data_IF_051447434065
#
_entry.id   IF_051447434065
#
_cell.length_a   1.000
_cell.length_b   1.000
_cell.length_c   1.000
_cell.angle_alpha   90.00
_cell.angle_beta   90.00
_cell.angle_gamma   90.00
#
_symmetry.space_group_name_H-M   'P 1'
#
loop_
_entity.id
_entity.type
_entity.pdbx_description
1 polymer ?
#
# COMPACT_ATOMS: atom_id res chain seq x y z
N UNK A 1 10.55 6.12 -7.49
CA UNK A 1 11.26 5.71 -6.35
C UNK A 1 12.68 6.22 -6.42
N UNK A 2 13.01 7.06 -5.43
CA UNK A 2 13.91 7.65 -5.00
C UNK A 2 15.05 6.92 -4.24
N UNK A 3 16.25 6.65 -5.26
CA UNK A 3 17.14 5.94 -4.87
C UNK A 3 16.98 4.79 -3.50
N UNK A 4 16.26 4.24 -3.78
CA UNK A 4 15.97 2.83 -3.15
C UNK A 4 14.57 2.04 -2.74
N UNK A 5 14.06 0.74 -2.16
CA UNK A 5 13.47 1.00 -1.47
C UNK A 5 13.17 1.01 0.12
N UNK A 6 14.04 1.33 0.54
CA UNK A 6 14.18 1.32 2.05
C UNK A 6 13.04 2.69 2.64
N UNK A 7 12.29 2.43 3.88
CA UNK A 7 12.09 3.36 4.68
C UNK A 7 12.45 3.88 5.50
N UNK A 8 13.72 4.52 5.21
CA UNK A 8 14.62 5.48 5.62
C UNK A 8 14.34 6.75 6.38
N UNK A 9 14.73 7.09 7.61
CA UNK A 9 13.96 8.40 8.06
C UNK A 9 14.26 9.06 7.03
N UNK A 10 15.46 9.34 6.39
CA UNK A 10 15.70 10.72 5.10
C UNK A 10 14.59 10.54 3.97
N UNK A 11 14.46 9.18 3.69
CA UNK A 11 13.56 9.08 2.40
C UNK A 11 11.72 9.32 2.89
N UNK A 12 11.64 9.08 4.09
CA UNK A 12 10.21 9.64 4.21
C UNK A 12 10.14 10.63 4.64
N UNK A 13 11.12 11.77 5.07
CA UNK A 13 10.96 12.87 5.52
C UNK A 13 11.06 13.75 3.85
N UNK A 14 11.85 13.66 3.31
CA UNK A 14 11.96 13.91 1.80
C UNK A 14 10.86 13.64 0.91
N UNK A 15 10.41 12.51 1.31
CA UNK A 15 9.14 12.32 0.04
C UNK A 15 7.92 12.63 0.29
N UNK A 16 7.93 13.09 2.18
CA UNK A 16 6.71 14.26 2.46
C UNK A 16 6.77 15.20 2.20
N UNK A 17 8.51 15.70 2.26
CA UNK A 17 8.57 17.12 1.71
C UNK A 17 8.38 17.66 -0.38
N UNK A 18 8.66 16.15 -0.81
CA UNK A 18 8.43 16.43 -2.27
C UNK A 18 7.14 16.29 -2.48
N UNK A 19 6.29 15.60 -1.74
CA UNK A 19 4.89 15.38 -2.11
C UNK A 19 3.79 16.74 -1.79
N UNK A 20 4.39 17.28 -1.39
CA UNK A 20 3.75 19.08 -0.73
C UNK A 20 4.07 20.05 -1.59
N UNK A 21 5.29 19.85 -2.12
CA UNK A 21 5.63 20.36 -3.32
C UNK A 21 5.20 20.31 -4.51
N UNK A 22 5.14 19.07 -5.23
CA UNK A 22 4.27 18.94 -6.16
C UNK A 22 2.70 19.09 -5.73
N UNK A 23 1.80 19.21 -4.79
CA UNK A 23 0.16 18.93 -4.42
C UNK A 23 0.33 20.87 -4.19
N UNK A 24 1.22 21.31 -4.09
CA UNK A 24 1.23 22.58 -3.97
C UNK A 24 0.37 23.21 -2.36
N UNK A 25 0.54 22.21 -1.24
CA UNK A 25 -0.22 22.18 -0.33
C UNK A 25 1.10 22.25 0.83
N UNK A 26 0.52 22.47 2.01
CA UNK A 26 1.18 22.66 3.61
C UNK A 26 0.82 21.48 4.38
N UNK A 27 0.11 20.56 3.58
CA UNK A 27 -0.67 19.58 4.91
C UNK A 27 -0.62 18.37 3.55
N UNK A 28 -0.82 17.18 3.87
CA UNK A 28 -1.38 16.21 3.42
C UNK A 28 -2.33 15.30 4.43
N UNK A 29 -4.08 15.18 4.08
CA UNK A 29 -4.70 14.56 5.12
C UNK A 29 -3.76 13.36 5.44
N UNK A 30 -3.98 12.17 4.08
CA UNK A 30 -3.42 10.85 4.44
C UNK A 30 -2.22 10.50 3.77
N UNK A 31 -1.26 10.39 4.32
CA UNK A 31 -0.06 10.15 3.49
C UNK A 31 0.24 8.50 3.89
N UNK A 32 0.56 7.91 2.73
CA UNK A 32 0.44 6.30 3.03
C UNK A 32 1.49 5.60 2.20
N UNK A 33 2.44 4.51 2.96
CA UNK A 33 3.53 3.45 2.71
C UNK A 33 3.20 2.95 1.76
N UNK A 34 3.77 2.94 0.76
CA UNK A 34 3.22 2.55 -0.87
C UNK A 34 3.30 0.62 -0.94
N UNK A 35 4.81 -0.16 0.07
CA UNK A 35 4.59 -1.18 -0.03
C UNK A 35 5.62 -0.96 1.24
N UNK A 36 5.52 -2.78 1.78
CA UNK A 36 6.66 -3.11 2.63
C UNK A 36 7.99 -3.44 1.69
N UNK A 37 8.93 -2.90 2.93
CA UNK A 37 10.33 -3.00 2.21
C UNK A 37 11.15 -4.38 2.40
N UNK A 38 10.22 -5.07 3.20
CA UNK A 38 10.64 -6.68 3.19
C UNK A 38 10.44 -7.69 1.67
N UNK A 39 11.26 -8.49 2.02
CA UNK A 39 10.51 -9.58 1.27
C UNK A 39 9.25 -10.09 1.26
N UNK A 40 8.11 -9.63 0.37
CA UNK A 40 7.08 -10.38 1.08
C UNK A 40 6.32 -10.42 -0.64
N UNK A 41 5.16 -11.03 -0.37
CA UNK A 41 4.09 -11.32 -1.26
C UNK A 41 2.96 -9.82 -0.99
N UNK A 42 3.31 -9.25 -2.32
CA UNK A 42 3.17 -7.71 -2.38
C UNK A 42 2.04 -7.73 -4.31
N UNK A 43 1.14 -6.92 -4.29
CA UNK A 43 0.40 -6.31 -5.48
C UNK A 43 -0.27 -7.16 -5.64
N UNK A 44 -0.80 -8.30 -5.30
CA UNK A 44 -1.81 -9.05 -5.17
C UNK A 44 -1.44 -11.34 -5.17
N UNK A 45 0.14 -11.13 -5.54
CA UNK A 45 0.92 -12.02 -5.37
C UNK A 45 0.45 -13.11 -4.51
N UNK A 46 0.37 -14.28 -4.98
CA UNK A 46 -0.43 -15.38 -3.99
C UNK A 46 0.67 -16.38 -3.42
N UNK A 47 1.84 -15.89 -3.58
CA UNK A 47 3.06 -16.96 -3.07
C UNK A 47 3.72 -16.30 -1.98
N UNK A 48 3.99 -16.77 -0.70
CA UNK A 48 4.90 -16.21 -0.16
C UNK A 48 6.08 -16.90 -0.54
N UNK A 49 7.01 -16.49 -0.90
CA UNK A 49 8.33 -16.81 -1.76
C UNK A 49 9.52 -17.30 -0.26
N UNK A 50 10.21 -17.59 0.78
CA UNK A 50 10.82 -18.23 1.54
C UNK A 50 12.36 -18.11 0.77
N UNK A 51 12.52 -16.58 0.74
CA UNK A 51 13.99 -16.47 0.38
C UNK A 51 14.77 -15.27 1.84
N UNK A 52 16.10 -15.31 1.54
CA UNK A 52 16.94 -14.57 2.57
C UNK A 52 16.42 -12.91 2.27
N UNK A 53 16.34 -12.71 2.91
CA UNK A 53 15.91 -10.99 3.77
C UNK A 53 16.97 -10.39 4.47
N UNK A 54 17.58 -9.45 3.89
CA UNK A 54 18.74 -8.62 4.64
C UNK A 54 17.96 -7.22 5.47
N UNK A 55 16.56 -7.52 5.43
CA UNK A 55 15.79 -6.53 6.30
C UNK A 55 15.95 -6.74 7.64
N UNK A 56 15.93 -6.12 8.43
CA UNK A 56 15.90 -5.92 9.90
C UNK A 56 14.42 -5.31 10.38
N UNK A 57 13.93 -5.56 11.43
CA UNK A 57 12.79 -5.31 11.96
C UNK A 57 12.80 -3.51 12.45
N UNK A 58 12.12 -2.78 11.40
CA UNK A 58 12.31 -1.31 11.54
C UNK A 58 10.64 -0.57 11.61
N UNK A 59 9.74 -1.73 12.23
CA UNK A 59 8.58 -0.85 12.18
C UNK A 59 8.05 0.31 13.15
N UNK A 60 8.83 0.29 14.44
CA UNK A 60 8.77 1.17 15.47
C UNK A 60 9.55 2.91 14.64
N UNK A 61 11.18 2.27 14.16
CA UNK A 61 11.74 3.82 13.89
C UNK A 61 10.95 4.45 12.71
N UNK A 62 10.12 3.59 11.79
CA UNK A 62 9.10 3.86 10.73
C UNK A 62 8.03 5.10 11.29
N UNK A 63 7.52 4.52 12.15
CA UNK A 63 6.03 5.23 13.18
C UNK A 63 6.92 6.38 14.18
N UNK A 64 8.31 6.28 14.00
CA UNK A 64 8.46 7.61 15.38
C UNK A 64 8.94 8.33 14.39
N UNK A 65 9.00 8.50 12.76
CA UNK A 65 9.45 9.42 12.35
C UNK A 65 7.87 9.52 10.88
N UNK A 66 7.14 9.21 11.14
CA UNK A 66 5.72 9.23 10.39
C UNK A 66 5.07 10.71 11.61
N UNK A 67 5.50 10.00 12.72
CA UNK A 67 5.05 11.13 14.10
C UNK A 67 5.58 12.41 14.08
N UNK A 68 7.51 12.09 13.88
CA UNK A 68 7.52 13.89 14.10
C UNK A 68 6.71 14.29 12.53
N UNK A 69 6.57 13.68 11.60
CA UNK A 69 6.30 14.54 10.54
C UNK A 69 4.61 14.91 10.90
N UNK A 70 4.00 14.06 11.34
CA UNK A 70 2.50 14.28 12.14
C UNK A 70 3.08 15.40 12.86
N UNK A 71 3.52 15.69 13.98
CA UNK A 71 3.50 16.52 14.94
C UNK A 71 4.26 18.33 14.26
N UNK A 72 5.05 18.05 13.15
CA UNK A 72 5.39 19.09 12.53
C UNK A 72 4.17 20.02 11.49
N UNK A 73 3.13 19.54 11.44
CA UNK A 73 1.40 19.79 10.83
C UNK A 73 1.62 19.20 9.48
N UNK A 74 2.69 19.15 8.84
CA UNK A 74 2.77 18.27 7.81
C UNK A 74 1.85 17.19 7.13
N UNK A 75 1.47 16.26 7.85
CA UNK A 75 0.86 15.21 7.46
C UNK A 75 -0.30 15.15 8.79
N UNK A 76 -1.79 14.43 8.58
CA UNK A 76 -2.74 14.49 9.68
C UNK A 76 -2.58 13.09 9.77
N UNK A 77 -2.79 12.05 8.88
CA UNK A 77 -3.37 10.62 8.87
C UNK A 77 -2.43 9.73 8.22
N UNK A 78 -1.89 8.51 8.59
CA UNK A 78 -0.99 7.84 7.86
C UNK A 78 -1.39 6.30 7.41
N UNK A 79 -1.18 5.63 6.47
CA UNK A 79 -1.68 4.41 5.84
C UNK A 79 -0.74 3.63 5.38
N UNK A 80 -0.95 2.40 5.22
CA UNK A 80 0.04 1.24 4.22
C UNK A 80 -1.14 1.02 3.04
N UNK A 81 -0.07 0.78 1.96
CA UNK A 81 -0.46 -0.05 1.19
C UNK A 81 0.39 -1.14 0.42
N UNK A 82 -0.54 -2.17 0.14
CA UNK A 82 0.19 -3.17 -0.32
C UNK A 82 0.66 -4.13 0.35
N UNK A 83 0.44 -4.08 1.77
CA UNK A 83 1.09 -4.66 3.24
C UNK A 83 0.09 -6.02 3.50
N UNK A 84 0.69 -7.02 3.98
CA UNK A 84 -0.13 -8.31 4.30
C UNK A 84 -0.50 -8.05 5.91
N UNK A 85 -1.29 -9.45 5.66
CA UNK A 85 -1.52 -9.60 7.66
C UNK A 85 -0.50 -9.18 8.89
N UNK A 86 0.42 -10.12 8.81
CA UNK A 86 1.72 -9.52 9.81
C UNK A 86 2.39 -8.37 9.81
N UNK A 87 2.31 -7.88 8.73
CA UNK A 87 2.95 -6.04 8.94
C UNK A 87 2.06 -5.37 9.32
N UNK A 88 0.61 -5.26 8.89
CA UNK A 88 -0.74 -4.80 9.57
C UNK A 88 -0.96 -4.81 10.61
N UNK A 89 -0.47 -6.20 11.39
CA UNK A 89 -0.46 -6.07 13.06
C UNK A 89 0.39 -5.63 13.61
N UNK A 90 1.82 -5.57 13.17
CA UNK A 90 3.22 -5.29 13.29
C UNK A 90 3.01 -3.40 13.35
N UNK A 91 2.39 -3.02 12.88
CA UNK A 91 2.05 -1.37 12.84
C UNK A 91 0.80 -1.08 13.79
N UNK A 92 0.18 -1.87 14.01
CA UNK A 92 -0.99 -1.94 14.81
C UNK A 92 -0.29 -2.24 16.42
N UNK A 93 0.38 -3.21 16.57
CA UNK A 93 1.24 -3.44 17.72
C UNK A 93 1.93 -2.26 18.53
N UNK A 94 3.17 -1.30 17.53
CA UNK A 94 3.82 -0.89 17.64
C UNK A 94 2.87 0.78 18.08
N UNK A 95 1.84 0.59 17.13
CA UNK A 95 1.31 2.33 17.76
C UNK A 95 0.20 2.34 18.96
N UNK A 96 0.18 1.09 20.17
CA UNK A 96 -0.46 0.78 21.23
C UNK A 96 0.50 1.79 22.47
N UNK A 97 2.48 2.10 21.65
CA UNK A 97 3.00 2.49 22.38
C UNK A 97 3.03 4.14 22.53
N UNK A 98 1.62 4.57 21.88
CA UNK A 98 2.01 5.97 21.59
C UNK A 98 2.17 6.55 20.25
N UNK A 99 3.04 5.81 19.50
CA UNK A 99 2.65 5.97 18.41
C UNK A 99 1.63 5.87 17.19
N UNK A 100 1.86 7.20 15.87
CA UNK A 100 0.67 7.04 15.11
C UNK A 100 0.24 6.03 14.70
N UNK A 101 -1.45 5.82 14.81
CA UNK A 101 -1.98 4.64 14.29
C UNK A 101 -1.72 4.84 12.54
N UNK A 102 -1.88 3.38 11.99
CA UNK A 102 -2.13 3.32 10.49
C UNK A 102 -3.40 3.57 10.32
N UNK A 103 -4.38 4.40 9.93
CA UNK A 103 -5.86 4.32 9.89
C UNK A 103 -6.44 3.62 8.37
N UNK A 104 -5.93 3.39 7.75
CA UNK A 104 -6.06 3.09 6.36
C UNK A 104 -5.26 2.24 6.06
N UNK A 105 -5.30 0.74 4.53
CA UNK A 105 -4.32 0.45 4.01
C UNK A 105 -5.11 -0.07 2.75
N UNK A 106 -4.11 0.45 1.56
CA UNK A 106 -4.65 -0.13 0.38
C UNK A 106 -3.95 -0.91 -0.53
N UNK A 107 -5.04 -1.78 -1.04
CA UNK A 107 -4.29 -3.16 -1.20
C UNK A 107 -5.71 -4.06 -2.51
N UNK A 108 -5.01 -4.39 -3.35
CA UNK A 108 -5.84 -4.65 -4.42
C UNK A 108 -6.76 -5.91 -3.88
N UNK A 109 -7.95 -5.24 -4.41
CA UNK A 109 -9.42 -5.99 -3.58
C UNK A 109 -10.40 -5.60 -4.92
N UNK A 110 -11.13 -6.64 -5.41
CA UNK A 110 -12.16 -7.14 -6.17
C UNK A 110 -13.15 -8.43 -6.87
N UNK A 111 -13.95 -8.29 -7.48
CA UNK A 111 -14.51 -9.72 -7.79
C UNK A 111 -13.61 -10.64 -8.36
N UNK A 112 -12.77 -10.45 -8.91
CA UNK A 112 -11.54 -11.33 -9.59
C UNK A 112 -10.06 -11.23 -8.22
N UNK A 113 -10.32 -10.80 -7.40
CA UNK A 113 -9.16 -10.52 -6.85
C UNK A 113 -10.32 -10.51 -4.69
N UNK A 114 -9.58 -11.31 -4.40
CA UNK A 114 -10.68 -11.65 -3.49
C UNK A 114 -9.61 -12.03 -1.78
N UNK A 115 -8.22 -12.05 -2.07
CA UNK A 115 -7.01 -12.21 -1.28
C UNK A 115 -6.92 -12.13 0.27
N UNK A 116 -7.42 -10.06 -0.24
CA UNK A 116 -7.89 -9.81 1.40
C UNK A 116 -8.82 -10.02 2.39
N UNK A 117 -9.56 -10.72 2.36
CA UNK A 117 -10.47 -11.26 2.46
C UNK A 117 -10.07 -12.34 3.73
N UNK A 118 -9.20 -13.01 3.42
CA UNK A 118 -8.33 -14.26 3.70
C UNK A 118 -7.09 -13.52 5.05
N UNK A 119 -7.46 -12.81 6.29
CA UNK A 119 -6.61 -12.63 7.35
C UNK A 119 -7.03 -10.67 7.53
N UNK A 120 -6.87 -10.16 5.90
CA UNK A 120 -6.58 -9.05 6.40
C UNK A 120 -8.07 -8.28 6.69
N UNK A 121 -8.84 -8.34 6.33
CA UNK A 121 -10.74 -8.08 6.74
C UNK A 121 -10.67 -8.24 8.03
N UNK A 122 -10.30 -9.05 8.83
CA UNK A 122 -10.52 -9.71 10.58
C UNK A 122 -9.92 -8.32 10.89
N UNK A 123 -8.49 -8.27 10.43
CA UNK A 123 -7.51 -7.44 11.24
C UNK A 123 -8.36 -6.13 11.06
N UNK A 124 -8.83 -4.98 9.74
CA UNK A 124 -9.15 -4.14 9.34
C UNK A 124 -10.22 -4.57 10.42
N UNK A 125 -11.37 -5.06 10.21
CA UNK A 125 -12.53 -4.80 11.23
C UNK A 125 -12.11 -4.81 12.64
N UNK A 126 -11.40 -5.55 13.40
CA UNK A 126 -10.98 -5.68 14.84
C UNK A 126 -10.44 -4.55 15.44
N UNK A 127 -9.15 -4.29 14.36
CA UNK A 127 -8.10 -2.33 14.44
C UNK A 127 -8.87 -1.52 14.02
N UNK A 128 -10.11 -1.13 13.27
CA UNK A 128 -10.88 -0.08 13.21
C UNK A 128 -9.62 0.27 11.98
N UNK A 129 -9.19 -0.28 11.32
CA UNK A 129 -8.35 0.12 9.54
C UNK A 129 -9.60 -0.05 8.51
N UNK A 130 -9.39 1.23 7.82
CA UNK A 130 -10.19 1.56 6.41
C UNK A 130 -9.60 0.75 5.55
N UNK A 131 -10.52 0.17 4.45
CA UNK A 131 -9.58 -0.66 3.03
C UNK A 131 -9.70 0.62 2.17
N UNK A 132 -8.99 0.95 1.35
CA UNK A 132 -9.00 1.66 0.00
C UNK A 132 -8.63 0.48 -0.85
N UNK A 133 -9.86 0.29 -1.64
CA UNK A 133 -9.62 -0.64 -2.56
C UNK A 133 -9.25 0.11 -4.09
N UNK A 134 -8.23 -1.00 -4.78
CA UNK A 134 -7.73 -0.56 -5.76
C UNK A 134 -7.81 -1.85 -6.83
N UNK A 135 -7.79 -1.57 -8.00
CA UNK A 135 -7.91 -1.87 -9.34
C UNK A 135 -9.71 -2.69 -9.24
N UNK A 136 -10.59 -2.18 -8.37
CA UNK A 136 -11.89 -2.77 -8.31
C UNK A 136 -12.69 -3.46 -9.41
N UNK A 137 -12.41 -2.94 -10.80
CA UNK A 137 -12.38 -3.46 -12.22
C UNK A 137 -11.82 -4.31 -12.75
N UNK A 138 -10.49 -4.80 -11.67
CA UNK A 138 -9.65 -5.81 -12.28
C UNK A 138 -9.00 -4.57 -13.88
N UNK A 139 -8.48 -4.21 -13.87
CA UNK A 139 -7.41 -3.22 -15.04
C UNK A 139 -8.72 -3.38 -15.73
N UNK A 140 -10.06 -3.28 -15.55
CA UNK A 140 -10.84 -3.02 -17.29
C UNK A 140 -11.74 -4.53 -17.30
N UNK A 141 -11.18 -5.86 -16.87
CA UNK A 141 -11.81 -6.96 -17.11
C UNK A 141 -13.30 -6.83 -16.54
N UNK A 142 -13.55 -6.43 -15.71
CA UNK A 142 -15.21 -6.84 -14.77
C UNK A 142 -15.95 -5.88 -15.33
N UNK A 143 -15.72 -4.97 -16.61
CA UNK A 143 -16.34 -4.14 -17.25
C UNK A 143 -16.75 -5.07 -18.78
N UNK A 144 -16.39 -6.00 -18.79
CA UNK A 144 -17.49 -6.29 -20.12
C UNK A 144 -16.60 -6.49 -21.24
N UNK A 145 -15.26 -4.95 -21.37
CA UNK A 145 -14.52 -4.98 -22.72
C UNK A 145 -14.04 -5.51 -23.19
N UNK A 146 -13.35 -6.48 -22.48
CA UNK A 146 -12.67 -7.23 -23.14
C UNK A 146 -12.80 -9.01 -23.07
N UNK A 147 -14.11 -9.06 -23.47
CA UNK A 147 -15.09 -10.29 -23.93
C UNK A 147 -14.82 -10.86 -25.62
N UNK A 148 -14.49 -12.53 -25.29
CA UNK A 148 -14.59 -13.03 -26.89
C UNK A 148 -12.55 -12.43 -27.29
N UNK A 149 -12.13 -12.26 -26.49
CA UNK A 149 -10.77 -11.99 -26.40
C UNK A 149 -10.26 -10.84 -27.52
N UNK A 150 -11.49 -9.98 -26.96
CA UNK A 150 -11.70 -8.71 -28.17
C UNK A 150 -10.58 -7.69 -27.12
N UNK A 151 -9.32 -6.91 -27.47
CA UNK A 151 -8.48 -5.46 -26.40
C UNK A 151 -8.94 -4.33 -27.86
N UNK A 152 -9.96 -3.54 -27.23
CA UNK A 152 -9.89 -2.63 -27.78
C UNK A 152 -8.55 -1.34 -27.76
N UNK A 153 -8.77 -0.87 -28.99
CA UNK A 153 -7.70 0.05 -29.31
C UNK A 153 -7.89 1.14 -28.18
N UNK A 154 -6.72 1.78 -27.63
CA UNK A 154 -6.30 2.07 -26.28
C UNK A 154 -6.85 1.89 -25.37
N UNK A 155 -7.27 1.08 -24.88
CA UNK A 155 -7.58 0.15 -23.05
C UNK A 155 -6.37 -0.39 -22.76
N UNK A 156 -7.00 -0.34 -21.48
CA UNK A 156 -5.51 -0.30 -20.94
C UNK A 156 -4.69 -1.52 -20.77
N UNK A 157 -5.54 -2.77 -21.32
CA UNK A 157 -4.69 -3.24 -21.94
C UNK A 157 -4.07 -4.26 -23.13
N UNK A 158 -4.67 -3.09 -23.85
CA UNK A 158 -4.26 -2.32 -25.25
C UNK A 158 -2.49 -1.35 -24.91
N UNK A 159 -2.34 -0.72 -23.60
CA UNK A 159 -1.51 0.03 -23.63
C UNK A 159 -0.48 -0.18 -22.93
N UNK A 160 -0.85 -1.69 -22.36
CA UNK A 160 -0.09 -1.80 -20.93
C UNK A 160 -0.58 -3.90 -21.48
N UNK A 161 0.16 -4.14 -22.17
CA UNK A 161 0.30 -5.70 -22.57
C UNK A 161 0.55 -6.41 -21.49
N UNK A 162 1.56 -6.42 -20.57
CA UNK A 162 2.60 -7.10 -19.25
C UNK A 162 1.51 -6.87 -18.09
N UNK A 163 0.24 -6.30 -18.01
CA UNK A 163 -0.44 -6.38 -17.01
C UNK A 163 -1.54 -7.40 -17.31
N UNK A 164 -0.87 -8.72 -16.90
CA UNK A 164 -1.40 -9.99 -17.08
C UNK A 164 -2.20 -10.20 -15.84
N UNK A 165 -1.95 -9.87 -14.77
CA UNK A 165 -2.76 -10.18 -13.45
C UNK A 165 -4.10 -10.81 -13.38
N UNK A 166 -5.08 -9.67 -14.42
CA UNK A 166 -6.35 -10.45 -14.72
C UNK A 166 -6.65 -11.01 -15.98
N UNK A 167 -5.71 -11.43 -16.57
CA UNK A 167 -6.27 -11.53 -17.98
C UNK A 167 -5.29 -12.39 -18.34
N UNK A 168 -5.11 -13.56 -17.08
CA UNK A 168 -4.67 -15.21 -17.34
C UNK A 168 -5.46 -16.23 -17.70
#
# INVERSE_FOLDING_TARGET
LRGGSRLSRKHIMQAADDSLKRLQTDYIDLYQLHWPERITNTFGNRSFQYAQDSWEDNFMQVLEKLDKIIKSGKIRHIGLSNENPWGIMKFVEYSKNGLPKMITIQNPYSLLNRLFEVGSTEICKYENVGLLAYSPLAFGVLTGKYFNNKIPKNSRLDLFPTLKRYNS
#
